data_IF_149684227719
#
_entry.id   IF_149684227719
#
_cell.length_a   1.000
_cell.length_b   1.000
_cell.length_c   1.000
_cell.angle_alpha   90.00
_cell.angle_beta   90.00
_cell.angle_gamma   90.00
#
_symmetry.space_group_name_H-M   'P 1'
#
loop_
_entity.id
_entity.type
_entity.pdbx_description
1 polymer ?
#
# COMPACT_ATOMS: atom_id res chain seq x y z
N UNK A 1 0.55 -1.86 19.34
CA UNK A 1 0.48 -0.69 19.21
C UNK A 1 0.31 -0.53 17.58
N UNK A 2 -0.63 0.00 17.24
CA UNK A 2 -1.01 0.01 15.67
C UNK A 2 -0.89 0.76 15.10
N UNK A 3 -0.49 0.67 13.46
CA UNK A 3 -0.18 1.89 12.63
C UNK A 3 -0.96 1.57 11.29
N UNK A 4 -1.23 3.24 11.18
CA UNK A 4 -1.91 2.96 9.43
C UNK A 4 -1.53 4.02 8.53
N UNK A 5 -0.61 3.65 7.24
CA UNK A 5 0.02 4.20 6.53
C UNK A 5 -1.48 4.85 5.08
N UNK A 6 -1.45 5.65 5.06
CA UNK A 6 -2.25 5.41 3.30
C UNK A 6 -1.37 6.80 2.62
N UNK A 7 -1.35 5.62 1.28
CA UNK A 7 -0.75 6.39 -0.15
C UNK A 7 -1.27 6.48 -1.06
N UNK A 8 -1.67 8.08 -1.33
CA UNK A 8 -1.98 8.53 -2.47
C UNK A 8 -1.11 8.17 -3.39
N UNK A 9 -1.58 7.48 -4.76
CA UNK A 9 -1.48 7.05 -6.16
C UNK A 9 -2.04 8.43 -7.46
N UNK A 10 -1.98 9.10 -7.75
CA UNK A 10 -2.04 10.04 -8.91
C UNK A 10 -2.44 9.22 -9.95
N UNK A 11 -2.07 7.76 -10.15
CA UNK A 11 -2.25 7.36 -11.34
C UNK A 11 -2.86 5.80 -10.67
N UNK A 12 -4.28 4.96 -11.19
CA UNK A 12 -4.79 3.44 -10.83
C UNK A 12 -3.71 2.70 -11.26
N UNK A 13 -1.99 3.13 -11.26
CA UNK A 13 -1.28 2.06 -11.89
C UNK A 13 -0.55 1.63 -10.27
N UNK A 14 -1.46 0.69 -9.71
CA UNK A 14 -0.55 0.44 -8.62
C UNK A 14 0.46 -0.87 -9.06
N UNK A 15 1.56 -1.13 -8.43
CA UNK A 15 2.73 -2.42 -8.65
C UNK A 15 2.34 -3.42 -7.95
N UNK A 16 2.13 -4.49 -8.54
CA UNK A 16 1.84 -5.51 -7.94
C UNK A 16 3.10 -6.28 -6.90
N UNK A 17 3.09 -6.94 -6.41
CA UNK A 17 3.99 -7.67 -5.12
C UNK A 17 5.27 -8.18 -5.75
N UNK A 18 4.94 -8.86 -6.67
CA UNK A 18 6.64 -8.96 -7.22
C UNK A 18 7.27 -7.48 -7.65
N UNK A 19 6.80 -6.57 -8.30
CA UNK A 19 7.09 -5.54 -8.88
C UNK A 19 7.97 -4.88 -7.64
N UNK A 20 7.17 -5.09 -6.34
CA UNK A 20 7.55 -4.49 -5.33
C UNK A 20 8.62 -5.01 -4.42
N UNK A 21 8.34 -6.75 -4.49
CA UNK A 21 9.98 -7.38 -4.06
C UNK A 21 10.96 -7.07 -4.74
N UNK A 22 11.29 -6.68 -6.23
CA UNK A 22 12.58 -6.33 -6.86
C UNK A 22 12.66 -4.86 -6.61
N UNK A 23 11.82 -4.09 -6.53
CA UNK A 23 12.43 -3.15 -6.08
C UNK A 23 12.54 -2.61 -4.60
N UNK A 24 12.11 -3.65 -3.68
CA UNK A 24 12.69 -3.90 -2.29
C UNK A 24 13.84 -4.66 -2.30
N UNK A 25 14.23 -5.16 -3.15
CA UNK A 25 15.80 -5.84 -3.46
C UNK A 25 16.72 -4.79 -3.68
N UNK A 26 16.18 -3.70 -4.86
CA UNK A 26 17.27 -2.52 -5.38
C UNK A 26 16.91 -1.66 -4.30
N UNK A 27 16.28 -1.19 -3.41
CA UNK A 27 16.31 -0.54 -2.22
C UNK A 27 16.95 -0.58 -1.05
N UNK A 28 17.73 -2.32 -0.71
CA UNK A 28 17.91 -2.87 0.38
C UNK A 28 16.95 -2.64 1.83
N UNK A 29 15.54 -3.10 0.89
CA UNK A 29 14.19 -2.56 2.10
C UNK A 29 13.70 -3.80 2.77
N UNK A 30 13.52 -4.01 3.76
CA UNK A 30 13.88 -4.99 4.72
C UNK A 30 12.28 -5.71 4.29
N UNK A 31 11.35 -5.61 3.83
CA UNK A 31 10.11 -6.09 3.36
C UNK A 31 10.35 -6.69 2.09
N UNK A 32 9.36 -7.98 2.53
CA UNK A 32 9.06 -9.41 0.89
C UNK A 32 7.99 -9.60 0.97
N UNK A 33 7.07 -9.58 0.12
CA UNK A 33 5.85 -10.33 0.29
C UNK A 33 5.84 -11.52 -0.15
N UNK A 34 5.10 -12.50 0.05
CA UNK A 34 5.51 -14.02 -0.16
C UNK A 34 4.27 -14.26 -1.52
N UNK A 35 3.18 -13.73 -1.70
CA UNK A 35 2.25 -14.02 -2.21
C UNK A 35 2.50 -12.92 -3.67
N UNK A 36 2.62 -13.13 -4.67
CA UNK A 36 2.14 -13.02 -6.01
C UNK A 36 0.56 -12.03 -6.59
N UNK A 37 0.31 -11.01 -5.50
CA UNK A 37 -0.76 -10.83 -5.28
C UNK A 37 -0.57 -8.96 -6.29
N UNK A 38 -2.15 -9.41 -6.95
CA UNK A 38 -2.68 -7.91 -7.40
C UNK A 38 -3.18 -7.17 -6.33
N UNK A 39 -2.16 -5.84 -6.38
CA UNK A 39 -2.69 -5.05 -4.65
C UNK A 39 -3.79 -4.19 -5.29
N UNK A 40 -4.33 -3.75 -6.23
CA UNK A 40 -5.63 -3.30 -6.92
C UNK A 40 -6.62 -3.99 -6.39
N UNK A 41 -6.57 -5.51 -6.60
CA UNK A 41 -7.78 -6.67 -6.29
C UNK A 41 -7.64 -6.72 -4.41
N UNK A 42 -6.82 -6.65 -4.02
CA UNK A 42 -6.78 -7.41 -2.87
C UNK A 42 -6.97 -6.54 -1.73
N UNK A 43 -8.24 -7.31 -0.87
CA UNK A 43 -8.15 -6.64 0.61
C UNK A 43 -7.99 -7.79 1.39
N UNK A 44 -7.62 -7.44 2.71
CA UNK A 44 -7.46 -7.89 3.44
C UNK A 44 -6.14 -8.11 4.20
N UNK A 45 -5.92 -9.01 4.76
CA UNK A 45 -4.42 -9.72 5.27
C UNK A 45 -3.43 -9.80 4.04
N UNK A 46 -2.29 -9.88 4.08
CA UNK A 46 -1.32 -9.71 2.86
C UNK A 46 -0.10 -10.19 3.76
N UNK A 47 0.55 -11.33 3.89
CA UNK A 47 1.94 -11.88 4.45
C UNK A 47 2.94 -11.66 3.62
N UNK A 48 3.98 -11.13 4.81
CA UNK A 48 4.92 -10.43 4.34
C UNK A 48 6.32 -11.04 5.43
N UNK A 49 7.44 -11.28 5.20
CA UNK A 49 8.48 -11.03 5.44
C UNK A 49 9.30 -10.14 5.89
N UNK A 50 9.38 -9.43 7.45
CA UNK A 50 10.32 -8.22 7.65
C UNK A 50 11.38 -8.67 7.90
N UNK A 51 12.35 -8.14 7.61
CA UNK A 51 13.98 -8.66 8.03
C UNK A 51 14.42 -10.10 7.99
N UNK A 52 13.26 -11.22 7.42
CA UNK A 52 13.35 -12.64 7.22
C UNK A 52 12.46 -13.46 8.06
N UNK A 53 11.94 -12.31 9.03
CA UNK A 53 10.74 -12.97 10.15
C UNK A 53 9.51 -12.58 9.84
N UNK A 54 8.42 -13.96 9.72
CA UNK A 54 6.91 -13.74 9.41
C UNK A 54 6.16 -12.97 10.07
N UNK A 55 5.76 -11.92 9.27
CA UNK A 55 4.67 -10.79 9.60
C UNK A 55 3.96 -10.80 8.26
N UNK A 56 2.84 -9.57 8.64
CA UNK A 56 1.96 -9.29 7.54
C UNK A 56 1.23 -8.12 8.04
N UNK A 57 0.30 -6.96 6.80
CA UNK A 57 0.03 -5.94 6.60
C UNK A 57 -1.70 -6.24 6.28
N UNK A 58 -2.67 -5.69 6.64
CA UNK A 58 -3.74 -5.70 6.23
C UNK A 58 -3.69 -4.68 5.26
N UNK A 59 -4.08 -5.07 4.32
CA UNK A 59 -4.23 -3.61 3.05
C UNK A 59 -5.47 -3.77 2.18
N UNK A 60 -5.84 -2.46 2.26
CA UNK A 60 -7.05 -1.96 1.04
C UNK A 60 -7.02 -0.86 0.44
N UNK A 61 -8.18 -1.16 -0.48
CA UNK A 61 -7.84 -0.27 -1.49
C UNK A 61 -9.01 0.59 -1.48
N UNK A 62 -8.94 1.57 -1.39
CA UNK A 62 -10.39 2.43 -1.95
C UNK A 62 -10.26 3.80 -2.85
N UNK A 63 -11.23 4.07 -3.16
CA UNK A 63 -11.06 5.50 -3.86
C UNK A 63 -11.03 6.78 -3.23
N UNK A 64 -9.70 8.01 -3.84
CA UNK A 64 -9.77 9.02 -2.82
C UNK A 64 -11.15 9.91 -2.31
N UNK A 65 -12.41 9.90 -3.07
CA UNK A 65 -13.34 10.41 -2.41
C UNK A 65 -13.81 9.87 -1.54
N UNK A 66 -13.95 8.98 -0.59
CA UNK A 66 -14.32 8.12 0.42
C UNK A 66 -12.69 8.92 1.49
N UNK A 67 -12.12 9.43 1.25
CA UNK A 67 -11.00 10.18 2.36
C UNK A 67 -10.72 11.77 2.43
N UNK A 68 -11.38 12.34 1.33
CA UNK A 68 -11.68 14.13 1.49
C UNK A 68 -11.63 14.54 2.47
N UNK A 69 -11.95 14.66 3.54
CA UNK A 69 -12.18 14.56 4.92
C UNK A 69 -11.04 14.51 5.39
N UNK A 70 -10.24 13.42 5.58
CA UNK A 70 -9.72 13.00 6.14
C UNK A 70 -8.29 13.96 5.98
N UNK A 71 -7.86 14.17 4.18
CA UNK A 71 -6.19 14.59 3.91
C UNK A 71 -6.58 16.62 3.76
N UNK A 72 -6.13 17.08 4.65
CA UNK A 72 -5.89 18.84 4.43
C UNK A 72 -5.79 18.70 2.86
N UNK A 73 -6.82 19.92 2.45
CA UNK A 73 -6.29 20.59 0.67
C UNK A 73 -5.40 21.24 0.42
N UNK A 74 -4.27 21.05 1.08
CA UNK A 74 -3.07 21.29 0.55
C UNK A 74 -2.44 21.65 -0.86
N UNK A 75 -2.65 20.12 -1.21
CA UNK A 75 -2.45 20.10 -3.27
C UNK A 75 -4.17 20.14 -3.41
N UNK A 76 -4.09 21.25 -4.58
CA UNK A 76 -5.18 21.27 -5.14
C UNK A 76 -4.81 20.69 -7.01
N UNK A 77 -3.80 19.61 -6.88
CA UNK A 77 -3.92 19.40 -8.43
C UNK A 77 -4.56 17.91 -8.84
N UNK A 78 -4.81 18.29 -9.78
CA UNK A 78 -5.77 17.53 -10.63
C UNK A 78 -5.47 16.30 -10.67
N UNK A 79 -5.73 14.87 -9.89
CA UNK A 79 -5.24 13.69 -10.68
C UNK A 79 -6.04 12.56 -10.98
N UNK A 80 -5.74 12.16 -12.19
CA UNK A 80 -6.67 11.43 -12.88
C UNK A 80 -6.97 9.99 -12.28
N UNK A 81 -8.04 9.87 -11.97
CA UNK A 81 -8.30 8.49 -10.87
C UNK A 81 -7.50 8.03 -9.95
N UNK A 82 -7.07 9.00 -8.89
CA UNK A 82 -6.26 8.59 -7.65
C UNK A 82 -7.34 7.15 -7.30
N UNK A 83 -6.47 6.82 -6.09
CA UNK A 83 -6.49 5.63 -5.40
C UNK A 83 -5.85 5.58 -3.95
N UNK A 84 -6.18 5.39 -2.84
CA UNK A 84 -5.44 5.57 -1.56
C UNK A 84 -5.86 3.86 -1.41
N UNK A 85 -4.11 3.19 -1.45
CA UNK A 85 -3.97 2.00 -0.76
C UNK A 85 -3.55 2.48 0.67
N UNK A 86 -4.33 1.86 1.70
CA UNK A 86 -4.55 1.44 2.83
C UNK A 86 -3.18 0.61 3.83
N UNK A 87 -2.72 0.63 4.43
CA UNK A 87 -1.63 -0.19 4.69
C UNK A 87 -2.29 0.05 6.33
N UNK A 88 -2.22 -0.94 7.28
CA UNK A 88 -2.29 -1.49 8.36
C UNK A 88 -1.59 -2.70 9.50
N UNK A 89 -0.62 -1.94 9.75
CA UNK A 89 0.33 -3.03 10.51
C UNK A 89 0.11 -2.83 12.04
N UNK A 90 0.15 -3.86 12.69
CA UNK A 90 -0.17 -4.08 14.22
C UNK A 90 -1.24 -5.50 14.64
N UNK A 91 -1.09 -6.54 15.02
CA UNK A 91 -2.53 -6.62 16.40
C UNK A 91 -1.81 -6.53 17.72
#
# INVERSE_FOLDING_TARGET
MSMTMYVILTLSDVPNTNSLNELSKQLNAPVQYLENVDIKKHTGFLPVKLNGEESGVETYMSPLSEFTDYFPSFDSSGYDEPVVVTFRWGG
#
